data_IF_647446422104
#
_entry.id   IF_647446422104
#
_cell.length_a   1.000
_cell.length_b   1.000
_cell.length_c   1.000
_cell.angle_alpha   90.00
_cell.angle_beta   90.00
_cell.angle_gamma   90.00
#
_symmetry.space_group_name_H-M   'P 1'
#
loop_
_entity.id
_entity.type
_entity.pdbx_description
1 polymer ?
#
# COMPACT_ATOMS: atom_id res chain seq x y z
N UNK A 1 -10.34 -2.65 39.29
CA UNK A 1 -10.77 -3.54 38.02
C UNK A 1 -9.21 -3.15 37.12
N UNK A 2 -8.28 -3.43 37.06
CA UNK A 2 -6.84 -3.81 36.53
C UNK A 2 -7.50 -3.77 35.18
N UNK A 3 -7.69 -3.06 33.85
CA UNK A 3 -7.62 -3.52 32.35
C UNK A 3 -6.40 -4.09 32.13
N UNK A 4 -6.03 -5.37 31.57
CA UNK A 4 -5.38 -5.89 31.05
C UNK A 4 -5.03 -5.38 30.08
N UNK A 5 -4.13 -4.46 29.62
CA UNK A 5 -3.32 -3.66 28.84
C UNK A 5 -2.90 -4.91 27.83
N UNK A 6 -3.93 -5.52 27.18
CA UNK A 6 -2.91 -7.26 26.44
C UNK A 6 -2.06 -6.20 25.05
N UNK A 7 -0.59 -6.50 25.51
CA UNK A 7 0.32 -5.40 24.78
C UNK A 7 0.57 -6.32 23.78
N UNK A 8 -0.03 -5.73 22.58
CA UNK A 8 0.42 -6.17 20.90
C UNK A 8 1.30 -6.74 21.17
N UNK A 9 1.96 -7.81 20.90
CA UNK A 9 3.10 -8.85 20.68
C UNK A 9 3.67 -8.42 19.35
N UNK A 10 4.65 -8.33 18.60
CA UNK A 10 4.70 -8.37 16.91
C UNK A 10 6.10 -8.97 16.71
N UNK A 11 6.29 -10.28 16.49
CA UNK A 11 7.48 -11.12 15.87
C UNK A 11 8.20 -10.41 14.77
N UNK A 12 8.75 -9.39 14.91
CA UNK A 12 9.86 -9.24 13.86
C UNK A 12 10.88 -10.34 13.16
N UNK A 13 10.99 -11.34 13.55
CA UNK A 13 11.18 -12.93 12.51
C UNK A 13 10.48 -13.09 11.88
N UNK A 14 8.95 -13.03 12.07
CA UNK A 14 8.31 -13.50 10.93
C UNK A 14 8.36 -12.56 9.70
N UNK A 15 8.88 -10.67 9.94
CA UNK A 15 9.04 -10.00 8.84
C UNK A 15 10.11 -10.29 7.55
N UNK A 16 10.63 -11.23 8.16
CA UNK A 16 11.63 -11.61 7.28
C UNK A 16 10.81 -12.77 5.72
N UNK A 17 10.10 -13.44 6.07
CA UNK A 17 9.13 -14.02 5.34
C UNK A 17 8.05 -13.26 4.79
N UNK A 18 7.24 -12.52 5.24
CA UNK A 18 5.99 -11.26 5.83
C UNK A 18 6.05 -10.05 4.52
N UNK A 19 7.70 -9.99 4.97
CA UNK A 19 7.83 -8.60 3.98
C UNK A 19 8.02 -8.85 1.79
N UNK A 20 8.75 -10.17 2.06
CA UNK A 20 8.56 -10.37 0.70
C UNK A 20 7.24 -10.73 0.21
N UNK A 21 6.71 -11.68 1.08
CA UNK A 21 5.54 -12.29 0.27
C UNK A 21 4.29 -10.89 0.24
N UNK A 22 4.55 -9.81 1.07
CA UNK A 22 3.87 -8.66 1.02
C UNK A 22 3.90 -8.22 -0.18
N UNK A 23 5.72 -7.73 -0.64
CA UNK A 23 5.89 -7.13 -1.94
C UNK A 23 5.55 -7.73 -3.32
N UNK A 24 5.76 -9.29 -3.10
CA UNK A 24 5.02 -10.08 -4.18
C UNK A 24 4.03 -10.01 -4.16
N UNK A 25 2.98 -10.27 -3.05
CA UNK A 25 1.69 -10.30 -3.19
C UNK A 25 0.87 -8.64 -3.79
N UNK A 26 1.17 -7.67 -3.55
CA UNK A 26 0.83 -6.56 -4.12
C UNK A 26 1.45 -6.31 -5.30
N UNK A 27 2.41 -6.59 -6.04
CA UNK A 27 2.86 -6.35 -7.34
C UNK A 27 2.17 -7.28 -8.50
N UNK A 28 1.82 -8.30 -7.98
CA UNK A 28 1.07 -9.35 -8.56
C UNK A 28 -0.19 -8.74 -8.87
N UNK A 29 -1.17 -8.46 -7.50
CA UNK A 29 -2.37 -7.58 -7.81
C UNK A 29 -2.52 -6.54 -8.23
N UNK A 30 -1.48 -5.60 -8.24
CA UNK A 30 -1.31 -4.34 -8.91
C UNK A 30 -1.12 -4.62 -10.63
N UNK A 31 -0.43 -5.78 -11.30
CA UNK A 31 -0.39 -6.11 -12.07
C UNK A 31 -1.41 -6.45 -13.00
N UNK A 32 -2.31 -7.54 -12.02
CA UNK A 32 -3.83 -7.78 -12.16
C UNK A 32 -4.94 -6.58 -12.82
N UNK A 33 -4.24 -5.61 -11.68
CA UNK A 33 -5.23 -4.13 -11.80
C UNK A 33 -4.97 -3.59 -12.95
N UNK A 34 -3.62 -3.67 -13.57
CA UNK A 34 -2.78 -2.96 -14.30
C UNK A 34 -3.76 -3.76 -15.76
N UNK A 35 -3.78 -4.62 -15.97
CA UNK A 35 -3.64 -5.24 -17.02
C UNK A 35 -5.80 -5.45 -17.31
N UNK A 36 -5.80 -5.63 -16.40
CA UNK A 36 -7.72 -5.75 -16.78
C UNK A 36 -8.28 -3.86 -16.97
N UNK A 37 -7.26 -2.98 -16.14
CA UNK A 37 -7.67 -1.73 -16.76
C UNK A 37 -6.97 -1.38 -17.98
N UNK A 38 -6.36 -1.88 -18.95
CA UNK A 38 -5.85 -1.62 -19.88
C UNK A 38 -6.50 -2.66 -20.75
N UNK A 39 -7.19 -3.65 -20.78
CA UNK A 39 -7.77 -4.76 -21.55
C UNK A 39 -9.03 -4.39 -21.53
N UNK A 40 -9.74 -3.88 -20.43
CA UNK A 40 -11.14 -3.94 -20.33
C UNK A 40 -11.58 -2.25 -20.42
N UNK A 41 -10.88 -1.62 -20.00
CA UNK A 41 -11.40 -0.13 -19.63
C UNK A 41 -10.49 1.02 -20.76
N UNK A 42 -9.51 0.28 -21.69
CA UNK A 42 -8.98 1.12 -22.60
C UNK A 42 -8.02 1.81 -21.99
N UNK A 43 -7.50 1.73 -20.71
CA UNK A 43 -6.48 2.56 -20.30
C UNK A 43 -4.97 2.24 -21.16
N UNK A 44 -4.27 3.62 -21.81
CA UNK A 44 -3.27 3.46 -22.78
C UNK A 44 -2.15 3.07 -22.05
N UNK A 45 -1.41 1.91 -22.62
CA UNK A 45 -0.57 1.16 -21.48
C UNK A 45 1.13 1.80 -21.88
N UNK A 46 0.79 2.96 -22.51
CA UNK A 46 2.01 3.98 -22.73
C UNK A 46 2.02 5.12 -21.74
N UNK A 47 0.44 4.94 -20.49
CA UNK A 47 0.61 5.88 -19.76
C UNK A 47 1.91 5.93 -18.54
N UNK A 48 2.83 6.68 -18.42
CA UNK A 48 3.86 6.53 -18.08
C UNK A 48 3.49 5.87 -16.36
N UNK A 49 2.62 6.64 -15.77
CA UNK A 49 2.70 6.13 -14.38
C UNK A 49 1.74 4.36 -14.57
N UNK A 50 1.39 3.95 -15.14
CA UNK A 50 0.89 2.69 -15.60
C UNK A 50 1.76 1.33 -16.64
N UNK A 51 2.75 2.03 -16.56
CA UNK A 51 3.64 1.38 -17.56
C UNK A 51 3.91 0.47 -16.32
N UNK A 52 4.34 -1.27 -16.74
CA UNK A 52 4.66 -2.10 -16.23
C UNK A 52 5.95 -1.63 -14.93
N UNK A 53 6.61 -1.52 -15.57
CA UNK A 53 8.20 -0.97 -14.71
C UNK A 53 7.92 -0.31 -13.81
N UNK A 54 7.20 1.01 -14.10
CA UNK A 54 7.05 2.27 -12.90
C UNK A 54 6.20 1.40 -12.16
N UNK A 55 5.21 0.54 -12.56
CA UNK A 55 3.66 -0.12 -11.82
C UNK A 55 4.88 -1.09 -10.50
N UNK A 56 5.83 -2.04 -11.27
CA UNK A 56 6.45 -3.07 -10.39
C UNK A 56 7.64 -2.14 -9.62
N UNK A 57 8.33 -1.09 -9.73
CA UNK A 57 9.49 -0.46 -9.16
C UNK A 57 8.67 0.69 -8.05
N UNK A 58 7.75 1.02 -8.47
CA UNK A 58 6.74 2.11 -7.53
C UNK A 58 6.62 1.41 -6.33
N UNK A 59 5.72 0.47 -6.72
CA UNK A 59 4.89 -0.76 -5.85
C UNK A 59 6.37 -1.05 -4.58
N UNK A 60 7.65 -1.90 -5.40
CA UNK A 60 8.82 -2.13 -4.53
C UNK A 60 9.10 -1.23 -3.42
N UNK A 61 9.27 0.22 -4.05
CA UNK A 61 9.84 1.33 -3.03
C UNK A 61 9.20 1.73 -2.15
N UNK A 62 7.91 1.79 -2.42
CA UNK A 62 7.01 2.22 -1.38
C UNK A 62 6.52 0.88 -0.19
N UNK A 63 6.81 -0.49 -0.53
CA UNK A 63 6.43 -1.64 0.30
C UNK A 63 7.81 -1.28 1.06
N UNK A 64 9.07 -0.94 0.58
CA UNK A 64 10.27 -1.06 1.09
C UNK A 64 9.83 0.14 2.83
N UNK A 65 9.47 0.81 2.21
CA UNK A 65 9.22 2.59 3.23
C UNK A 65 8.02 2.20 3.94
N UNK A 66 7.14 1.02 3.76
CA UNK A 66 6.10 0.72 4.51
C UNK A 66 6.22 -0.01 5.31
N UNK A 67 7.49 -1.42 4.77
CA UNK A 67 7.63 -2.03 6.28
C UNK A 67 8.97 -1.34 7.22
N UNK A 68 9.89 -0.14 6.99
CA UNK A 68 10.27 0.43 7.44
C UNK A 68 9.77 1.11 8.66
N UNK A 69 8.56 1.83 8.09
CA UNK A 69 7.50 2.54 9.15
C UNK A 69 7.26 1.50 9.62
N UNK A 70 6.65 0.12 9.70
CA UNK A 70 6.13 -0.85 10.32
C UNK A 70 6.79 -1.37 11.38
N UNK A 71 8.23 -1.32 10.94
CA UNK A 71 9.82 -1.36 12.11
C UNK A 71 9.99 -0.65 12.93
N UNK A 72 9.56 0.36 12.58
CA UNK A 72 9.98 1.91 13.29
C UNK A 72 8.65 2.29 14.51
N UNK A 73 7.72 1.91 13.96
CA UNK A 73 6.11 1.71 14.96
C UNK A 73 6.27 0.77 15.88
N UNK A 74 6.63 -0.46 15.62
CA UNK A 74 6.92 -1.85 16.88
C UNK A 74 7.72 -1.02 17.62
N UNK A 75 8.92 -0.33 17.26
CA UNK A 75 10.21 -0.37 18.13
C UNK A 75 9.44 1.06 18.95
N UNK A 76 8.37 2.15 18.77
CA UNK A 76 8.59 3.16 19.53
C UNK A 76 6.83 3.47 20.25
N UNK A 77 6.13 2.35 19.42
CA UNK A 77 4.36 2.58 19.94
C UNK A 77 4.25 1.70 21.18
N UNK A 78 3.12 1.97 21.84
CA UNK A 78 2.85 0.99 22.92
C UNK A 78 1.86 0.39 22.78
N UNK A 79 1.25 0.43 20.72
CA UNK A 79 0.45 -0.46 20.69
C UNK A 79 0.47 -0.10 18.66
N UNK A 80 1.39 -0.97 18.13
CA UNK A 80 2.00 -0.65 17.32
C UNK A 80 0.97 -1.47 16.35
N UNK A 81 0.55 -1.86 16.67
CA UNK A 81 -0.61 -2.53 15.53
C UNK A 81 -1.91 -1.82 15.26
N UNK A 82 -2.46 -1.03 16.07
CA UNK A 82 -3.51 0.32 16.15
C UNK A 82 -2.55 1.37 15.80
N UNK A 83 -1.49 1.57 15.96
CA UNK A 83 -0.92 2.85 15.54
C UNK A 83 -0.77 3.04 14.11
N UNK A 84 -0.07 1.60 13.62
CA UNK A 84 0.25 1.38 12.19
C UNK A 84 -0.71 1.35 11.40
N UNK A 85 -2.52 0.76 11.56
CA UNK A 85 -3.24 1.14 10.92
C UNK A 85 -4.08 2.66 10.69
N UNK A 86 -3.47 3.36 11.74
CA UNK A 86 -3.74 4.90 11.83
C UNK A 86 -3.02 5.58 10.67
N UNK A 87 -1.72 5.32 11.01
CA UNK A 87 -0.66 5.67 9.98
C UNK A 87 -0.80 5.67 8.52
N UNK A 88 -1.21 4.25 8.32
CA UNK A 88 -1.14 3.64 6.90
C UNK A 88 -2.26 4.06 6.39
N UNK A 89 -3.42 3.94 7.11
CA UNK A 89 -5.04 5.35 7.10
C UNK A 89 -4.35 6.37 6.38
N UNK A 90 -3.75 7.09 6.90
CA UNK A 90 -3.18 8.41 6.34
C UNK A 90 -2.40 8.93 5.28
N UNK A 91 -1.90 7.47 5.47
CA UNK A 91 -0.58 7.48 4.25
C UNK A 91 -1.31 7.21 2.99
N UNK A 92 -2.39 6.06 3.07
CA UNK A 92 -2.91 5.78 2.00
C UNK A 92 -4.19 7.50 1.41
N UNK A 93 -4.54 8.16 2.34
CA UNK A 93 -5.63 9.47 1.92
C UNK A 93 -4.23 10.68 1.55
N UNK A 94 -2.95 10.33 2.01
CA UNK A 94 -1.87 11.24 1.25
C UNK A 94 -1.73 11.26 0.05
N UNK A 95 -1.19 9.40 -0.27
CA UNK A 95 -1.77 9.38 -1.51
C UNK A 95 -2.77 9.44 -2.67
N UNK A 96 -3.96 8.92 -2.12
CA UNK A 96 -4.79 9.75 -2.83
C UNK A 96 -4.67 10.91 -3.47
N UNK A 97 -4.01 12.28 -2.82
CA UNK A 97 -4.11 13.30 -3.44
C UNK A 97 -3.42 13.51 -4.32
N UNK A 98 -2.14 12.97 -4.67
CA UNK A 98 -1.44 12.55 -6.05
C UNK A 98 -2.63 12.62 -7.47
N UNK A 99 -3.59 11.21 -7.86
CA UNK A 99 -4.15 11.58 -8.33
C UNK A 99 -5.42 12.02 -8.54
N UNK A 100 -5.88 12.71 -7.38
CA UNK A 100 -6.96 14.15 -7.69
C UNK A 100 -6.43 15.60 -8.31
N UNK A 101 -4.89 15.01 -7.28
CA UNK A 101 -4.54 16.92 -8.24
C UNK A 101 -3.91 16.66 -9.63
N UNK A 102 -3.39 15.27 -10.01
CA UNK A 102 -3.02 15.38 -11.21
C UNK A 102 -4.89 15.42 -12.04
N UNK A 103 -5.82 14.91 -11.53
CA UNK A 103 -7.35 14.86 -12.51
C UNK A 103 -7.54 16.56 -12.23
N UNK A 104 -7.67 16.99 -11.42
CA UNK A 104 -7.93 18.38 -11.12
C UNK A 104 -7.05 19.89 -11.73
N UNK A 105 -6.40 19.34 -12.63
CA UNK A 105 -4.83 20.04 -13.18
C UNK A 105 -4.08 20.80 -12.18
N UNK A 106 -3.95 20.40 -11.11
CA UNK A 106 -3.18 21.18 -10.05
C UNK A 106 -1.52 20.63 -10.47
N UNK A 107 -1.46 19.33 -10.54
CA UNK A 107 -0.21 18.76 -11.11
C UNK A 107 -0.41 17.83 -12.06
N UNK A 108 -0.36 17.99 -12.86
CA UNK A 108 -1.05 17.64 -14.26
C UNK A 108 -0.29 16.87 -14.88
N UNK A 109 -1.08 15.25 -15.42
CA UNK A 109 -0.28 14.27 -15.81
C UNK A 109 -0.76 14.06 -16.97
N UNK A 110 0.42 14.19 -18.23
CA UNK A 110 -0.35 14.25 -19.56
C UNK A 110 -1.38 12.87 -20.09
N UNK A 111 -1.86 13.08 -20.40
CA UNK A 111 -3.07 12.26 -21.06
C UNK A 111 -4.13 11.28 -19.62
N UNK A 112 -4.09 12.12 -18.85
CA UNK A 112 -4.82 11.71 -17.48
C UNK A 112 -6.45 11.60 -18.32
N UNK A 113 -7.19 10.48 -17.67
CA UNK A 113 -8.50 10.62 -17.75
C UNK A 113 -9.07 10.05 -16.90
N UNK A 114 -10.58 9.78 -16.37
CA UNK A 114 -10.89 9.62 -15.72
C UNK A 114 -10.99 8.24 -15.23
N UNK A 115 -10.81 7.05 -16.32
CA UNK A 115 -10.53 5.70 -16.31
C UNK A 115 -9.23 5.24 -15.85
N UNK A 116 -8.05 6.03 -16.17
CA UNK A 116 -6.88 6.28 -15.01
C UNK A 116 -6.89 7.07 -13.90
N UNK A 117 -7.20 7.55 -13.77
CA UNK A 117 -7.81 8.27 -12.12
C UNK A 117 -8.28 7.05 -11.59
N UNK A 118 -9.20 6.73 -11.55
CA UNK A 118 -10.34 5.36 -10.78
C UNK A 118 -9.36 4.30 -10.85
N UNK A 119 -8.07 3.65 -11.77
CA UNK A 119 -7.31 2.56 -12.20
C UNK A 119 -5.96 3.30 -10.99
N UNK A 120 -5.69 4.53 -10.87
CA UNK A 120 -4.83 4.95 -10.06
C UNK A 120 -5.14 4.16 -8.26
N UNK A 121 -6.50 5.08 -8.29
CA UNK A 121 -7.20 5.05 -6.89
C UNK A 121 -7.39 3.55 -6.71
N UNK A 122 -7.58 2.33 -7.35
CA UNK A 122 -7.74 0.97 -7.07
C UNK A 122 -6.29 0.20 -6.94
N UNK A 123 -5.05 0.83 -7.20
CA UNK A 123 -4.10 0.19 -7.38
C UNK A 123 -3.42 0.72 -5.47
N UNK A 124 -3.26 2.21 -5.42
CA UNK A 124 -3.86 2.33 -4.04
C UNK A 124 -4.64 2.01 -2.66
N UNK A 125 -5.88 1.79 -3.23
CA UNK A 125 -6.39 0.67 -2.13
C UNK A 125 -6.34 -0.91 -2.33
N UNK A 126 -5.99 -1.26 -3.26
CA UNK A 126 -5.47 -2.51 -3.05
C UNK A 126 -4.28 -2.67 -2.16
N UNK A 127 -3.18 -2.18 -2.66
CA UNK A 127 -1.72 -2.35 -1.81
C UNK A 127 -1.93 -1.33 -0.59
N UNK A 128 -2.81 -0.63 0.10
CA UNK A 128 -3.27 -0.14 1.18
C UNK A 128 -3.91 -1.38 2.27
N UNK A 129 -4.81 -2.20 1.46
CA UNK A 129 -5.13 -3.44 2.29
C UNK A 129 -4.30 -4.43 2.25
N UNK A 130 -3.63 -5.26 1.27
CA UNK A 130 -3.00 -6.18 1.03
C UNK A 130 -1.36 -6.07 2.27
N UNK A 131 -1.01 -4.80 2.31
CA UNK A 131 0.46 -4.15 3.29
C UNK A 131 -0.53 -4.49 4.84
N UNK A 132 -1.48 -3.40 4.86
CA UNK A 132 -2.05 -3.48 6.49
C UNK A 132 -2.55 -5.05 6.50
N UNK A 133 -3.11 -5.43 5.90
CA UNK A 133 -3.86 -6.90 5.95
C UNK A 133 -2.74 -7.88 6.65
N UNK A 134 -1.62 -7.93 5.75
CA UNK A 134 -0.56 -8.97 6.04
C UNK A 134 -0.07 -8.72 7.01
N UNK A 135 0.88 -7.08 7.39
CA UNK A 135 1.63 -7.09 8.18
C UNK A 135 0.89 -6.92 9.36
N UNK A 136 -0.32 -6.96 9.78
CA UNK A 136 -1.19 -6.52 11.16
C UNK A 136 -1.52 -7.59 11.04
N UNK A 137 -1.88 -8.76 10.18
CA UNK A 137 -2.24 -10.09 10.87
C UNK A 137 -1.08 -11.17 11.05
N UNK A 138 -0.42 -11.22 10.04
CA UNK A 138 0.52 -12.36 9.96
C UNK A 138 1.92 -12.39 11.30
N UNK A 139 2.24 -10.92 11.44
CA UNK A 139 3.15 -10.68 12.77
C UNK A 139 2.65 -10.56 13.75
N UNK A 140 1.65 -10.50 14.53
CA UNK A 140 0.79 -10.31 15.65
C UNK A 140 1.23 -12.11 15.95
N UNK A 141 2.25 -12.33 17.31
CA UNK A 141 2.23 -13.37 18.14
C UNK A 141 0.70 -13.68 18.85
N UNK A 142 0.05 -14.84 18.86
CA UNK A 142 -0.77 -14.49 20.11
C UNK A 142 0.05 -14.89 21.50
N UNK A 143 -0.70 -13.97 22.26
CA UNK A 143 -0.16 -14.73 23.52
C UNK A 143 -0.65 -15.72 24.38
#
# INVERSE_FOLDING_TARGET
MASTLLREHVALRKLIWVGPLTIVSTVIANLIIRTIAVSVFGVPETFQYLQAPTVIGSTIVFLLVALLAFVLVKRFARRPIQFYRILAFVVLCISLLSPVMALVGLFPAPGMTLSIFWTMIALHLVSAIIVVGLLTTLTREQA
#
